data_IF_640559255058
#
_entry.id   IF_640559255058
#
_cell.length_a   1.000
_cell.length_b   1.000
_cell.length_c   1.000
_cell.angle_alpha   90.00
_cell.angle_beta   90.00
_cell.angle_gamma   90.00
#
_symmetry.space_group_name_H-M   'P 1'
#
loop_
_entity.id
_entity.type
_entity.pdbx_description
1 polymer ?
#
# COMPACT_ATOMS: atom_id res chain seq x y z
N UNK A 1 13.43 13.03 3.67
CA UNK A 1 14.32 12.17 2.71
C UNK A 1 14.83 12.37 1.64
N UNK A 2 13.33 11.80 0.78
CA UNK A 2 13.21 12.06 -0.54
C UNK A 2 13.71 13.09 -1.43
N UNK A 3 12.72 14.23 -0.72
CA UNK A 3 12.75 15.60 -0.96
C UNK A 3 14.27 16.42 -0.91
N UNK A 4 15.02 15.95 0.40
CA UNK A 4 16.26 16.69 0.39
C UNK A 4 17.35 15.98 -0.65
N UNK A 5 17.15 14.40 -1.01
CA UNK A 5 18.22 13.79 -1.97
C UNK A 5 17.80 14.81 -3.35
N UNK A 6 16.70 15.00 -3.95
CA UNK A 6 16.40 15.54 -4.72
C UNK A 6 16.95 17.19 -4.76
N UNK A 7 17.07 17.71 -4.11
CA UNK A 7 17.42 19.19 -3.77
C UNK A 7 18.91 18.85 -4.54
N UNK A 8 19.49 18.05 -3.23
CA UNK A 8 21.05 18.11 -3.48
C UNK A 8 21.44 17.53 -4.54
N UNK A 9 20.70 16.39 -5.58
CA UNK A 9 20.71 16.04 -6.44
C UNK A 9 20.89 17.19 -7.85
N UNK A 10 19.65 17.90 -7.48
CA UNK A 10 19.63 18.60 -8.86
C UNK A 10 20.75 19.92 -8.34
N UNK A 11 20.94 20.44 -7.55
CA UNK A 11 22.29 21.61 -7.05
C UNK A 11 23.60 21.20 -7.81
N UNK A 12 23.96 19.94 -7.84
CA UNK A 12 24.91 19.00 -8.37
C UNK A 12 24.93 18.73 -9.86
N UNK A 13 23.57 19.03 -10.24
CA UNK A 13 23.62 18.92 -11.60
C UNK A 13 22.88 17.16 -12.21
N UNK A 14 22.78 16.79 -11.31
CA UNK A 14 22.32 14.81 -11.46
C UNK A 14 20.59 14.48 -11.38
N UNK A 15 20.03 14.04 -11.84
CA UNK A 15 18.95 13.97 -11.67
C UNK A 15 18.25 14.07 -10.48
N UNK A 16 17.40 14.94 -9.80
CA UNK A 16 17.17 14.72 -8.57
C UNK A 16 15.75 13.53 -8.45
N UNK A 17 14.92 13.02 -9.35
CA UNK A 17 14.00 12.34 -9.49
C UNK A 17 14.82 10.83 -9.23
N UNK A 18 15.67 10.57 -9.85
CA UNK A 18 16.49 9.07 -9.48
C UNK A 18 17.02 9.27 -8.51
N UNK A 19 17.98 10.45 -7.66
CA UNK A 19 18.16 10.57 -6.49
C UNK A 19 16.78 10.44 -5.64
N UNK A 20 15.97 10.71 -5.41
CA UNK A 20 14.53 10.97 -4.50
C UNK A 20 14.41 9.01 -4.67
N UNK A 21 14.01 8.03 -6.08
CA UNK A 21 13.86 7.18 -5.99
C UNK A 21 14.84 6.26 -5.48
N UNK A 22 15.76 5.98 -5.79
CA UNK A 22 17.42 5.61 -4.91
C UNK A 22 16.89 5.64 -3.33
N UNK A 23 16.77 6.95 -3.18
CA UNK A 23 16.90 7.44 -1.11
C UNK A 23 15.68 6.40 -1.35
N UNK A 24 14.27 6.36 -1.64
CA UNK A 24 13.08 5.68 -1.77
C UNK A 24 13.48 4.05 -0.83
N UNK A 25 13.93 3.54 -2.10
CA UNK A 25 14.53 2.23 -2.15
C UNK A 25 15.39 1.94 -1.09
N UNK A 26 16.26 3.02 -0.90
CA UNK A 26 17.76 2.51 0.29
C UNK A 26 16.31 2.38 1.82
N UNK A 27 15.82 3.65 2.09
CA UNK A 27 15.17 3.65 3.45
C UNK A 27 14.19 2.41 3.53
N UNK A 28 13.62 1.67 2.40
CA UNK A 28 12.83 0.63 3.04
C UNK A 28 14.02 -0.69 2.38
N UNK A 29 14.94 -1.00 2.36
CA UNK A 29 16.23 -1.68 2.30
C UNK A 29 17.01 -1.78 3.75
N UNK A 30 16.91 -0.77 4.35
CA UNK A 30 17.99 -0.36 5.15
C UNK A 30 17.37 -0.97 6.54
N UNK A 31 16.12 -0.96 6.44
CA UNK A 31 15.11 -1.45 8.08
C UNK A 31 14.75 -0.37 9.13
N UNK A 32 15.06 0.94 8.37
CA UNK A 32 15.52 1.95 9.15
C UNK A 32 13.72 2.18 9.40
N UNK A 33 12.68 1.66 8.95
CA UNK A 33 11.17 1.71 9.51
C UNK A 33 10.87 0.78 10.73
N UNK A 34 12.02 -0.32 10.81
CA UNK A 34 12.04 -1.73 11.74
C UNK A 34 12.17 -1.02 13.31
N UNK A 35 12.72 0.21 13.40
CA UNK A 35 13.48 0.47 14.99
C UNK A 35 11.80 1.38 15.22
N UNK A 36 10.75 2.39 14.52
CA UNK A 36 10.21 3.55 14.63
C UNK A 36 8.81 3.31 15.01
N UNK A 37 8.38 3.68 15.70
CA UNK A 37 7.22 2.86 16.64
C UNK A 37 5.99 2.65 16.03
N UNK A 38 5.12 1.59 16.23
CA UNK A 38 4.38 0.95 15.23
C UNK A 38 3.33 2.05 14.64
N UNK A 39 2.32 2.87 15.39
CA UNK A 39 1.94 3.83 15.53
C UNK A 39 2.27 5.03 14.38
N UNK A 40 3.68 5.36 14.32
CA UNK A 40 4.34 6.13 13.09
C UNK A 40 4.56 5.64 11.83
N UNK A 41 4.56 4.26 11.63
CA UNK A 41 4.35 3.32 10.66
C UNK A 41 3.04 3.38 9.90
N UNK A 42 2.08 2.93 10.48
CA UNK A 42 0.78 2.99 9.95
C UNK A 42 0.25 4.91 9.83
N UNK A 43 0.42 5.29 9.82
CA UNK A 43 0.03 6.77 9.79
C UNK A 43 0.81 7.42 8.61
N UNK A 44 2.33 6.66 8.73
CA UNK A 44 3.08 7.22 7.78
C UNK A 44 2.68 6.32 6.11
N UNK A 45 1.97 5.69 6.31
CA UNK A 45 1.95 4.79 5.28
C UNK A 45 0.27 5.35 4.58
N UNK A 46 -0.40 5.41 5.58
CA UNK A 46 -1.48 6.19 5.02
C UNK A 46 -1.47 8.18 4.30
N UNK A 47 -0.60 8.75 5.12
CA UNK A 47 -0.23 9.95 4.61
C UNK A 47 0.44 10.30 3.09
N UNK A 48 1.97 9.04 3.36
CA UNK A 48 2.06 9.14 1.66
C UNK A 48 0.91 8.38 0.73
N UNK A 49 -0.26 7.45 0.71
CA UNK A 49 -1.16 7.25 0.59
C UNK A 49 -1.87 8.44 -0.34
N UNK A 50 -1.98 9.02 0.80
CA UNK A 50 -3.41 10.38 0.50
C UNK A 50 -2.33 11.36 -0.25
N UNK A 51 -1.27 11.48 0.02
CA UNK A 51 -0.36 11.92 -1.01
C UNK A 51 -0.20 11.94 -2.19
N UNK A 52 -0.31 10.43 -2.71
CA UNK A 52 -0.32 9.94 -4.09
C UNK A 52 -1.03 9.85 -4.91
N UNK A 53 -2.47 9.66 -3.55
CA UNK A 53 -3.67 9.90 -4.58
C UNK A 53 -3.91 11.03 -4.93
N UNK A 54 -3.65 12.64 -4.30
CA UNK A 54 -3.97 13.63 -4.82
C UNK A 54 -3.15 14.37 -5.50
N UNK A 55 -1.76 13.89 -5.43
CA UNK A 55 -0.83 14.26 -6.76
C UNK A 55 -0.97 13.63 -7.92
N UNK A 56 -1.51 12.52 -8.06
CA UNK A 56 -2.06 11.56 -9.64
C UNK A 56 -3.24 12.33 -9.50
N UNK A 57 -4.43 12.42 -9.04
CA UNK A 57 -5.53 13.04 -9.07
C UNK A 57 -5.62 14.54 -9.87
N UNK A 58 -4.47 15.49 -8.86
CA UNK A 58 -4.07 16.79 -9.34
C UNK A 58 -3.69 16.59 -10.78
N UNK A 59 -2.63 16.06 -10.99
CA UNK A 59 -2.12 15.43 -12.76
C UNK A 59 -3.10 15.26 -13.77
N UNK A 60 -3.87 14.25 -13.03
CA UNK A 60 -4.99 14.03 -14.31
C UNK A 60 -6.28 15.18 -14.44
N UNK A 61 -6.62 15.67 -13.37
CA UNK A 61 -7.50 17.41 -13.38
C UNK A 61 -7.13 18.09 -14.15
N UNK A 62 -5.16 18.27 -14.43
CA UNK A 62 -5.31 19.30 -14.73
C UNK A 62 -4.67 19.00 -16.38
N UNK A 63 -4.29 17.77 -16.50
CA UNK A 63 -4.26 17.03 -17.99
C UNK A 63 -5.65 17.85 -18.70
N UNK A 64 -7.14 17.45 -17.81
CA UNK A 64 -8.40 17.40 -18.34
C UNK A 64 -8.72 18.95 -18.77
N UNK A 65 -8.14 19.93 -18.04
CA UNK A 65 -8.34 20.98 -18.08
C UNK A 65 -7.53 21.83 -19.67
N UNK A 66 -6.38 21.47 -19.20
CA UNK A 66 -5.75 21.19 -20.79
C UNK A 66 -6.12 21.07 -21.95
N UNK A 67 -6.74 19.86 -22.02
CA UNK A 67 -7.71 19.16 -23.91
C UNK A 67 -8.16 19.83 -24.03
N UNK A 68 -9.33 20.72 -23.91
CA UNK A 68 -9.80 21.77 -24.87
C UNK A 68 -8.59 22.75 -25.74
N UNK A 69 -7.91 23.66 -24.55
CA UNK A 69 -7.04 24.28 -25.33
C UNK A 69 -5.97 23.45 -26.13
N UNK A 70 -5.53 22.71 -26.01
CA UNK A 70 -4.58 21.36 -26.64
C UNK A 70 -5.54 21.04 -28.41
N UNK A 71 -6.68 20.62 -28.27
CA UNK A 71 -7.67 20.46 -29.32
C UNK A 71 -7.46 21.99 -30.17
N UNK A 72 -8.05 22.12 -29.38
CA UNK A 72 -8.30 23.80 -30.44
C UNK A 72 -6.86 24.18 -30.85
N UNK A 73 -5.97 24.46 -30.42
CA UNK A 73 -4.58 24.98 -30.72
C UNK A 73 -3.96 23.74 -32.49
N UNK A 74 -4.38 22.76 -31.89
CA UNK A 74 -3.85 21.49 -33.01
C UNK A 74 -4.86 21.40 -34.34
N UNK A 75 -6.21 21.75 -33.69
CA UNK A 75 -7.18 21.46 -35.37
C UNK A 75 -7.09 23.04 -36.09
N UNK A 76 -6.14 23.96 -34.95
CA UNK A 76 -6.22 25.15 -35.98
C UNK A 76 -5.07 25.15 -36.91
N UNK A 77 -3.85 24.57 -35.99
CA UNK A 77 -2.86 24.36 -36.93
C UNK A 77 -2.69 23.34 -38.21
N UNK A 78 -3.55 22.38 -37.73
CA UNK A 78 -3.80 21.35 -39.10
C UNK A 78 -4.80 22.07 -39.89
N UNK A 79 -5.63 23.16 -39.65
CA UNK A 79 -6.35 23.77 -40.82
C UNK A 79 -5.49 24.32 -41.48
N UNK A 80 -4.48 25.23 -41.21
CA UNK A 80 -3.18 25.98 -42.06
C UNK A 80 -2.30 25.42 -42.60
N UNK A 81 -1.93 23.54 -42.82
CA UNK A 81 -1.17 23.26 -43.72
C UNK A 81 -2.10 22.15 -44.57
N UNK A 82 -1.72 22.37 -45.68
CA UNK A 82 -2.78 21.69 -46.24
C UNK A 82 -2.27 19.99 -46.80
N UNK A 83 -1.36 19.31 -46.13
CA UNK A 83 -1.28 18.18 -46.20
C UNK A 83 -1.53 17.46 -44.87
N UNK A 84 -1.89 18.07 -43.82
CA UNK A 84 -2.33 17.32 -42.60
C UNK A 84 -3.71 16.96 -42.54
N UNK A 85 -4.31 16.15 -42.78
CA UNK A 85 -5.99 15.56 -42.22
C UNK A 85 -5.93 15.63 -41.14
N UNK A 86 -6.86 15.88 -40.60
CA UNK A 86 -7.49 16.17 -39.16
C UNK A 86 -7.33 14.43 -38.61
N UNK A 87 -7.24 13.27 -39.55
CA UNK A 87 -7.29 12.06 -39.55
C UNK A 87 -5.75 11.37 -39.14
N UNK A 88 -4.88 12.36 -39.54
CA UNK A 88 -3.63 11.53 -39.53
C UNK A 88 -2.79 11.74 -38.32
N UNK A 89 -3.51 13.05 -37.31
CA UNK A 89 -3.17 13.22 -36.23
C UNK A 89 -3.55 11.96 -35.17
N UNK A 90 -4.67 11.57 -35.77
CA UNK A 90 -5.19 10.00 -34.80
C UNK A 90 -4.67 8.85 -35.23
N UNK A 91 -4.18 8.59 -36.28
CA UNK A 91 -3.43 7.35 -36.38
C UNK A 91 -2.53 7.14 -35.59
N UNK A 92 -1.41 8.81 -35.88
CA UNK A 92 -0.31 9.17 -35.12
C UNK A 92 -0.50 8.40 -33.75
N UNK A 93 -1.30 8.67 -33.12
CA UNK A 93 -1.60 8.51 -31.50
C UNK A 93 -1.99 6.77 -31.40
N UNK A 94 -2.46 6.44 -32.51
CA UNK A 94 -2.46 4.74 -33.09
C UNK A 94 -1.56 4.00 -33.24
N UNK A 95 -0.99 5.01 -34.06
CA UNK A 95 0.12 4.46 -34.35
C UNK A 95 1.44 3.92 -33.25
N UNK A 96 1.66 5.35 -32.59
CA UNK A 96 2.68 5.77 -31.18
C UNK A 96 2.12 4.55 -30.46
N UNK A 97 0.87 4.13 -29.84
CA UNK A 97 0.67 3.56 -28.95
C UNK A 97 1.29 2.28 -29.20
N UNK A 98 0.40 1.79 -30.03
CA UNK A 98 1.06 0.28 -30.75
C UNK A 98 2.21 -0.08 -30.76
N UNK A 99 3.19 1.20 -31.52
CA UNK A 99 4.74 1.14 -31.35
C UNK A 99 5.46 0.80 -29.60
N UNK A 100 4.60 1.79 -28.53
CA UNK A 100 4.85 1.26 -27.28
C UNK A 100 4.59 0.36 -26.54
N UNK A 101 3.43 -0.23 -27.08
CA UNK A 101 2.89 -1.43 -26.81
C UNK A 101 3.66 -2.74 -27.29
N UNK A 102 4.35 -2.74 -28.15
CA UNK A 102 4.99 -3.53 -29.10
C UNK A 102 6.53 -3.71 -28.56
N UNK A 103 6.96 -2.47 -28.12
CA UNK A 103 8.39 -2.13 -27.16
C UNK A 103 8.28 -2.76 -25.62
N UNK A 104 6.89 -2.81 -25.40
CA UNK A 104 6.75 -2.75 -23.67
C UNK A 104 6.91 -4.46 -23.77
N UNK A 105 6.03 -4.87 -24.99
CA UNK A 105 6.04 -6.42 -24.75
C UNK A 105 6.85 -6.94 -25.38
N UNK A 106 7.91 -6.83 -25.97
CA UNK A 106 9.14 -7.13 -26.90
C UNK A 106 10.07 -6.69 -25.46
N UNK A 107 10.11 -5.78 -24.87
CA UNK A 107 10.95 -6.08 -23.61
C UNK A 107 10.61 -6.88 -22.63
N UNK A 108 9.27 -7.27 -21.93
CA UNK A 108 9.64 -8.13 -21.24
C UNK A 108 9.70 -9.85 -21.69
N UNK A 109 9.21 -9.80 -22.84
CA UNK A 109 9.20 -11.34 -23.73
C UNK A 109 10.72 -11.73 -23.56
N UNK A 110 11.59 -10.75 -24.00
CA UNK A 110 13.28 -10.66 -24.42
C UNK A 110 13.58 -10.43 -22.38
N UNK A 111 13.32 -10.37 -21.48
CA UNK A 111 13.85 -9.94 -20.17
C UNK A 111 13.62 -11.64 -19.93
N UNK A 112 11.83 -12.48 -20.11
CA UNK A 112 11.77 -13.50 -19.75
C UNK A 112 12.53 -14.54 -20.24
N UNK A 113 12.59 -14.72 -21.13
CA UNK A 113 13.99 -15.62 -22.62
C UNK A 113 14.97 -15.31 -22.07
N UNK A 114 15.40 -14.29 -21.26
CA UNK A 114 17.34 -13.96 -20.89
C UNK A 114 17.09 -14.71 -19.39
N UNK A 115 16.10 -14.15 -18.87
CA UNK A 115 16.16 -14.96 -16.93
C UNK A 115 15.88 -16.44 -17.42
N UNK A 116 15.29 -17.27 -18.08
CA UNK A 116 15.01 -18.76 -18.28
C UNK A 116 16.27 -18.85 -18.71
N UNK A 117 16.94 -18.78 -19.81
CA UNK A 117 18.27 -19.08 -20.04
C UNK A 117 19.69 -18.63 -19.52
N UNK A 118 19.95 -17.87 -19.03
CA UNK A 118 20.68 -17.39 -18.34
C UNK A 118 20.61 -17.55 -16.73
N UNK A 119 19.52 -17.34 -16.25
CA UNK A 119 19.23 -17.34 -14.35
C UNK A 119 18.82 -19.30 -14.32
N UNK A 120 19.64 -19.90 -14.62
CA UNK A 120 18.74 -21.16 -13.83
C UNK A 120 18.52 -20.78 -12.04
N UNK A 121 20.07 -20.85 -11.50
CA UNK A 121 19.74 -20.94 -10.55
C UNK A 121 18.69 -20.18 -9.41
N UNK A 122 18.39 -18.76 -10.05
CA UNK A 122 17.64 -17.99 -9.47
C UNK A 122 16.46 -17.14 -10.32
N UNK A 123 15.60 -17.27 -11.20
CA UNK A 123 15.17 -16.67 -12.28
C UNK A 123 14.38 -15.51 -11.38
N UNK A 124 14.65 -14.78 -12.50
CA UNK A 124 13.44 -13.54 -12.02
C UNK A 124 12.37 -14.00 -11.80
N UNK A 125 11.35 -13.46 -11.13
CA UNK A 125 9.86 -13.83 -10.97
C UNK A 125 8.95 -13.75 -12.13
N UNK A 126 9.56 -12.88 -13.25
CA UNK A 126 9.18 -13.00 -14.20
C UNK A 126 9.54 -14.23 -15.13
N UNK A 127 10.17 -15.18 -15.12
CA UNK A 127 10.60 -16.56 -15.73
C UNK A 127 9.63 -17.15 -16.16
N UNK A 128 8.58 -17.62 -14.97
CA UNK A 128 7.50 -18.46 -15.18
C UNK A 128 6.47 -17.68 -16.02
N UNK A 129 6.56 -16.88 -15.99
CA UNK A 129 4.97 -16.07 -16.62
C UNK A 129 4.41 -16.69 -18.01
N UNK A 130 2.90 -16.72 -18.21
CA UNK A 130 2.70 -17.33 -19.53
C UNK A 130 2.83 -15.93 -20.51
N UNK A 131 2.30 -16.19 -21.30
CA UNK A 131 2.69 -14.89 -23.01
C UNK A 131 1.28 -14.20 -22.56
N UNK A 132 0.27 -14.90 -22.08
CA UNK A 132 -1.09 -13.78 -21.20
C UNK A 132 -0.73 -13.15 -20.19
N UNK A 133 0.33 -13.38 -19.14
CA UNK A 133 0.68 -12.83 -17.83
C UNK A 133 1.64 -11.33 -18.54
N UNK A 134 2.25 -12.10 -19.52
CA UNK A 134 3.29 -10.85 -20.06
C UNK A 134 2.56 -9.64 -21.13
N UNK A 135 1.49 -9.94 -21.75
CA UNK A 135 0.38 -9.10 -22.11
C UNK A 135 0.00 -8.59 -21.35
N UNK A 136 -0.96 -9.47 -20.23
CA UNK A 136 -1.59 -8.52 -18.98
C UNK A 136 -0.69 -7.21 -18.20
N UNK A 137 0.39 -7.52 -18.29
CA UNK A 137 1.43 -6.77 -17.66
C UNK A 137 1.78 -5.81 -18.77
N UNK A 138 2.08 -5.75 -19.77
CA UNK A 138 2.28 -4.44 -21.29
C UNK A 138 0.47 -4.04 -20.73
N UNK A 139 -0.48 -4.23 -20.99
CA UNK A 139 -1.56 -3.48 -21.04
C UNK A 139 -2.11 -2.94 -19.14
N UNK A 140 -1.40 -3.31 -18.25
CA UNK A 140 -1.77 -2.95 -16.95
C UNK A 140 -0.92 -1.44 -16.70
N UNK A 141 0.04 -1.41 -17.05
CA UNK A 141 1.11 0.10 -16.94
C UNK A 141 -0.12 1.61 -17.47
N UNK A 142 -0.65 1.49 -16.82
CA UNK A 142 -1.19 3.08 -16.57
C UNK A 142 -0.51 4.62 -17.38
N UNK A 143 -0.12 4.86 -18.09
CA UNK A 143 0.53 5.91 -18.96
C UNK A 143 -0.46 7.21 -18.52
N UNK A 144 0.47 7.96 -17.75
CA UNK A 144 -0.26 9.31 -17.55
C UNK A 144 0.79 10.65 -17.21
N UNK A 145 0.97 10.26 -15.44
CA UNK A 145 1.91 11.56 -14.87
C UNK A 145 3.21 12.27 -15.40
N UNK A 146 3.95 10.69 -15.41
CA UNK A 146 5.45 11.11 -15.59
C UNK A 146 5.55 11.60 -17.06
N UNK A 147 4.58 10.81 -18.19
CA UNK A 147 4.74 11.56 -19.62
C UNK A 147 4.29 13.00 -20.19
N UNK A 148 3.14 13.10 -18.89
CA UNK A 148 3.09 14.38 -18.38
C UNK A 148 3.51 15.59 -18.22
N UNK A 149 4.60 14.79 -17.10
CA UNK A 149 5.90 16.36 -16.63
C UNK A 149 6.49 16.36 -17.67
N UNK A 150 6.67 15.37 -18.26
CA UNK A 150 8.04 15.36 -19.22
C UNK A 150 8.08 16.38 -20.45
N UNK A 151 6.32 16.19 -21.08
CA UNK A 151 6.25 17.08 -22.26
C UNK A 151 6.09 18.39 -21.89
N UNK A 152 5.36 18.81 -20.35
CA UNK A 152 5.06 20.14 -20.14
C UNK A 152 6.46 20.59 -19.74
N UNK A 153 7.58 19.66 -19.29
CA UNK A 153 8.81 20.26 -19.07
C UNK A 153 9.53 20.88 -20.46
N UNK A 154 9.07 21.02 -21.57
CA UNK A 154 9.46 20.97 -22.37
C UNK A 154 9.20 23.17 -22.57
N UNK A 155 10.42 23.46 -22.72
CA UNK A 155 10.46 24.93 -23.07
C UNK A 155 9.60 25.50 -23.77
N UNK A 156 8.78 27.02 -23.56
CA UNK A 156 8.46 27.82 -24.68
C UNK A 156 8.71 28.16 -25.76
N UNK A 157 10.01 28.64 -25.32
CA UNK A 157 10.94 29.29 -25.96
C UNK A 157 12.32 28.68 -25.89
N UNK A 158 12.95 28.34 -27.53
CA UNK A 158 14.41 28.49 -27.61
C UNK A 158 15.35 29.27 -26.63
N UNK A 159 16.74 29.18 -26.47
CA UNK A 159 17.69 29.46 -25.90
C UNK A 159 18.11 31.06 -26.75
N UNK A 160 17.34 31.25 -27.97
CA UNK A 160 17.40 31.95 -28.51
C UNK A 160 16.36 32.90 -29.11
N UNK A 161 14.89 32.96 -28.17
CA UNK A 161 13.99 33.53 -28.20
C UNK A 161 13.09 33.21 -28.53
N UNK A 162 13.14 32.30 -29.87
CA UNK A 162 12.12 31.41 -31.03
C UNK A 162 11.07 30.65 -30.24
N UNK A 163 10.09 30.57 -30.62
CA UNK A 163 9.26 29.86 -29.90
C UNK A 163 8.98 28.21 -30.40
N UNK A 164 9.03 27.11 -29.39
CA UNK A 164 9.85 25.84 -29.54
C UNK A 164 8.68 25.33 -30.80
N UNK A 165 9.35 24.67 -32.01
CA UNK A 165 8.99 23.91 -32.72
C UNK A 165 7.82 23.10 -32.45
N UNK A 166 6.78 22.80 -32.75
CA UNK A 166 5.71 21.76 -33.15
C UNK A 166 5.39 21.14 -31.50
N UNK A 167 5.96 22.36 -30.73
CA UNK A 167 5.74 22.01 -28.96
C UNK A 167 4.09 21.54 -28.75
N UNK A 168 3.03 21.99 -29.20
CA UNK A 168 1.66 21.92 -29.27
C UNK A 168 1.48 20.10 -29.76
N UNK A 169 1.92 20.07 -30.84
CA UNK A 169 1.58 19.02 -31.33
C UNK A 169 2.61 17.49 -30.18
N UNK A 170 3.34 17.82 -30.47
CA UNK A 170 4.35 16.93 -28.83
C UNK A 170 3.18 16.91 -27.61
N UNK A 171 2.77 17.82 -27.31
CA UNK A 171 1.55 18.03 -25.86
C UNK A 171 0.30 16.89 -26.55
N UNK A 172 -0.17 17.82 -27.79
CA UNK A 172 -1.16 16.92 -28.47
C UNK A 172 -1.50 15.06 -28.54
N UNK A 173 -0.19 14.87 -28.99
CA UNK A 173 -0.06 13.63 -29.29
C UNK A 173 0.74 12.89 -28.27
N UNK A 174 0.95 13.43 -26.84
CA UNK A 174 1.08 12.63 -25.37
C UNK A 174 0.00 12.72 -24.96
N UNK A 175 -0.75 13.77 -25.00
CA UNK A 175 -2.06 13.79 -24.39
C UNK A 175 -3.01 12.68 -24.76
N UNK A 176 -3.06 12.40 -26.19
CA UNK A 176 -3.78 11.65 -26.89
C UNK A 176 -3.39 10.15 -26.66
N UNK A 177 -2.14 9.87 -26.69
CA UNK A 177 -1.94 8.82 -26.18
C UNK A 177 -2.34 8.31 -24.72
N UNK A 178 -2.15 8.93 -23.87
CA UNK A 178 -2.70 8.49 -22.51
C UNK A 178 -4.03 8.59 -22.49
N UNK A 179 -4.54 9.19 -22.98
CA UNK A 179 -6.42 9.02 -22.61
C UNK A 179 -6.50 7.79 -23.55
N UNK A 180 -5.46 7.52 -24.37
CA UNK A 180 -6.22 6.33 -25.29
C UNK A 180 -5.50 5.41 -24.95
N UNK A 181 -4.55 5.27 -24.20
CA UNK A 181 -4.09 4.52 -23.13
C UNK A 181 -4.37 3.96 -21.81
N UNK A 182 -4.99 4.96 -21.55
CA UNK A 182 -6.49 4.68 -20.36
C UNK A 182 -7.43 3.80 -20.96
N UNK A 183 -8.18 4.33 -21.90
CA UNK A 183 -9.16 3.98 -22.54
C UNK A 183 -8.80 2.39 -23.10
N UNK A 184 -7.95 2.07 -23.41
CA UNK A 184 -7.46 0.76 -23.78
C UNK A 184 -7.03 -0.64 -22.65
N UNK A 185 -6.22 0.58 -21.87
CA UNK A 185 -6.39 -0.56 -20.26
C UNK A 185 -7.71 -0.72 -19.48
N UNK A 186 -8.23 0.13 -19.53
CA UNK A 186 -9.96 -0.08 -18.45
C UNK A 186 -10.76 -1.26 -19.56
N UNK A 187 -10.85 -1.26 -20.81
CA UNK A 187 -11.49 -2.34 -21.76
C UNK A 187 -10.79 -3.56 -21.76
N UNK A 188 -9.54 -3.03 -22.39
CA UNK A 188 -8.51 -4.59 -22.24
C UNK A 188 -8.41 -5.88 -20.64
N UNK A 189 -7.93 -4.90 -19.91
CA UNK A 189 -7.49 -5.37 -18.95
C UNK A 189 -8.82 -6.36 -18.01
N UNK A 190 -10.26 -5.99 -17.87
CA UNK A 190 -11.05 -6.76 -17.72
C UNK A 190 -11.28 -8.02 -18.29
N UNK A 191 -11.74 -8.11 -19.79
CA UNK A 191 -11.37 -8.98 -20.84
C UNK A 191 -9.75 -9.85 -20.85
N UNK A 192 -9.07 -9.17 -20.24
CA UNK A 192 -7.74 -10.41 -20.57
C UNK A 192 -8.01 -11.01 -19.33
N UNK A 193 -7.93 -10.48 -18.23
CA UNK A 193 -8.34 -10.82 -16.40
C UNK A 193 -9.59 -12.33 -16.56
N UNK A 194 -10.02 -12.37 -17.20
CA UNK A 194 -11.60 -12.88 -17.25
C UNK A 194 -11.54 -15.01 -17.28
N UNK A 195 -10.27 -14.89 -17.62
CA UNK A 195 -9.60 -16.60 -17.55
C UNK A 195 -8.42 -16.77 -17.33
N UNK A 196 -8.21 -15.82 -15.97
CA UNK A 196 -6.61 -16.37 -15.47
C UNK A 196 -7.65 -17.01 -14.17
N UNK A 197 -7.08 -18.35 -14.23
CA UNK A 197 -7.25 -18.99 -12.73
C UNK A 197 -6.00 -18.21 -11.88
N UNK A 198 -6.16 -16.87 -11.33
CA UNK A 198 -5.12 -16.72 -10.60
C UNK A 198 -4.34 -17.36 -9.60
N UNK A 199 -2.92 -17.44 -10.54
CA UNK A 199 -2.04 -18.38 -9.97
C UNK A 199 -1.71 -18.15 -8.71
N UNK A 200 -2.11 -19.12 -7.49
CA UNK A 200 -1.14 -19.46 -6.54
C UNK A 200 -1.84 -18.08 -5.46
N UNK A 201 -2.90 -17.96 -5.29
CA UNK A 201 -3.49 -17.50 -3.33
C UNK A 201 -3.13 -18.31 -2.69
N UNK A 202 -2.68 -19.77 -3.30
CA UNK A 202 -2.34 -20.84 -2.73
C UNK A 202 -0.94 -20.57 -2.35
N UNK A 203 0.25 -19.68 -3.18
CA UNK A 203 1.40 -19.91 -2.79
C UNK A 203 1.45 -18.81 -1.91
N UNK A 204 0.80 -17.42 -2.00
CA UNK A 204 1.19 -16.05 -1.02
C UNK A 204 0.47 -16.57 0.32
N UNK A 205 -0.90 -17.34 0.31
CA UNK A 205 -1.15 -18.03 1.89
C UNK A 205 -0.36 -18.73 2.04
N UNK A 206 0.51 -20.06 1.71
CA UNK A 206 1.15 -20.88 2.21
C UNK A 206 2.73 -20.00 3.20
N UNK A 207 3.07 -19.09 1.93
CA UNK A 207 4.65 -18.09 2.60
C UNK A 207 4.10 -17.52 3.63
N UNK A 208 2.78 -16.56 3.89
CA UNK A 208 2.08 -16.28 4.79
C UNK A 208 2.11 -17.21 6.29
N UNK A 209 1.36 -18.23 5.55
CA UNK A 209 1.51 -19.28 6.87
C UNK A 209 2.70 -19.75 7.46
N UNK A 210 3.63 -20.05 6.63
CA UNK A 210 4.82 -20.30 6.98
C UNK A 210 5.38 -19.10 7.78
N UNK A 211 5.30 -18.50 7.50
CA UNK A 211 6.17 -16.92 7.71
C UNK A 211 5.17 -16.73 9.66
N UNK A 212 3.97 -16.71 9.51
CA UNK A 212 2.93 -16.81 10.80
C UNK A 212 3.49 -17.74 11.92
N UNK A 213 3.69 -19.13 11.24
CA UNK A 213 4.13 -20.17 11.59
C UNK A 213 5.72 -19.81 12.37
N UNK A 214 6.24 -19.34 12.03
CA UNK A 214 7.61 -18.71 12.14
C UNK A 214 7.92 -18.14 13.05
N UNK A 215 7.09 -16.89 12.49
CA UNK A 215 6.69 -15.88 14.03
C UNK A 215 6.74 -16.26 15.28
N UNK A 216 5.38 -16.72 15.39
CA UNK A 216 4.98 -17.57 16.21
C UNK A 216 5.78 -18.25 17.51
N UNK A 217 6.81 -19.33 16.71
CA UNK A 217 7.65 -20.50 17.28
C UNK A 217 8.08 -19.06 18.20
N UNK A 218 9.05 -18.51 17.54
CA UNK A 218 9.79 -17.13 18.11
C UNK A 218 9.30 -16.68 19.42
N UNK A 219 7.95 -16.03 19.32
CA UNK A 219 7.42 -15.63 20.08
C UNK A 219 7.07 -16.31 21.06
N UNK A 220 6.43 -17.59 21.32
CA UNK A 220 6.44 -18.47 21.97
C UNK A 220 7.75 -18.69 22.78
N UNK A 221 8.74 -19.15 22.38
CA UNK A 221 10.39 -18.85 22.89
C UNK A 221 10.57 -17.48 24.00
N UNK A 222 10.23 -16.56 23.57
CA UNK A 222 10.46 -15.24 24.05
C UNK A 222 9.81 -15.05 25.38
N UNK A 223 8.40 -16.03 25.34
CA UNK A 223 7.33 -15.99 26.40
C UNK A 223 7.67 -16.57 27.48
N UNK A 224 8.32 -18.07 26.69
CA UNK A 224 9.00 -18.86 27.82
C UNK A 224 10.23 -18.68 28.93
N UNK A 225 10.85 -17.69 27.85
CA UNK A 225 11.89 -17.15 28.54
C UNK A 225 12.02 -15.82 29.16
N UNK A 226 10.84 -15.10 29.31
CA UNK A 226 10.66 -14.15 30.11
C UNK A 226 9.70 -14.58 31.29
N UNK A 227 8.57 -16.10 30.83
CA UNK A 227 8.14 -16.88 32.16
C UNK A 227 9.51 -17.49 33.12
N UNK A 228 10.36 -17.93 32.89
CA UNK A 228 11.28 -18.19 33.40
C UNK A 228 12.36 -17.57 34.30
N UNK A 229 12.51 -15.83 33.83
CA UNK A 229 13.32 -14.68 34.23
C UNK A 229 12.23 -14.12 35.43
N UNK A 230 11.13 -14.28 35.08
CA UNK A 230 9.91 -13.44 36.11
C UNK A 230 9.83 -14.58 37.38
N UNK A 231 10.00 -15.97 37.28
CA UNK A 231 10.06 -17.19 38.16
C UNK A 231 11.43 -17.24 38.88
N UNK A 232 12.23 -16.44 38.44
CA UNK A 232 13.46 -16.45 39.05
C UNK A 232 13.49 -15.22 39.73
N UNK A 233 13.09 -14.40 39.50
CA UNK A 233 13.34 -12.75 39.93
C UNK A 233 11.96 -12.78 41.39
N UNK A 234 13.15 -12.50 42.35
CA UNK A 234 12.56 -12.92 43.58
C UNK A 234 11.78 -11.54 44.25
N UNK A 235 11.77 -10.16 43.49
CA UNK A 235 11.70 -8.80 43.64
C UNK A 235 10.00 -8.43 43.73
N UNK A 236 9.51 -9.01 42.36
CA UNK A 236 8.15 -8.82 42.28
C UNK A 236 7.21 -9.59 42.51
N UNK A 237 7.84 -11.23 43.33
CA UNK A 237 7.01 -12.07 43.84
C UNK A 237 5.95 -12.61 43.50
N UNK A 238 6.01 -12.34 42.47
CA UNK A 238 4.51 -13.13 41.86
C UNK A 238 3.95 -14.52 41.72
N UNK A 239 2.78 -14.64 41.84
CA UNK A 239 2.44 -16.15 41.54
C UNK A 239 2.72 -17.05 40.40
N UNK A 240 3.74 -17.96 40.79
CA UNK A 240 3.71 -18.98 39.58
C UNK A 240 2.26 -19.66 38.83
N UNK A 241 1.36 -19.52 39.63
CA UNK A 241 0.56 -20.09 39.23
C UNK A 241 -0.29 -18.98 38.37
N UNK A 242 -0.23 -17.78 38.61
CA UNK A 242 -0.72 -17.00 37.54
C UNK A 242 0.09 -16.23 36.48
N UNK A 243 1.45 -16.27 36.94
CA UNK A 243 2.44 -16.79 35.87
C UNK A 243 2.27 -17.45 34.68
N UNK A 244 1.90 -19.24 34.81
CA UNK A 244 2.07 -20.01 34.01
C UNK A 244 0.67 -20.07 33.52
N UNK A 245 -0.80 -19.49 34.05
CA UNK A 245 -1.98 -19.45 33.84
C UNK A 245 -1.81 -18.07 32.51
N UNK A 246 -1.40 -16.82 32.67
CA UNK A 246 -1.27 -16.11 31.87
C UNK A 246 -0.41 -16.09 30.53
N UNK A 247 0.87 -17.20 30.51
CA UNK A 247 1.80 -17.30 29.43
C UNK A 247 1.31 -18.58 28.63
N UNK A 248 0.69 -19.47 29.40
CA UNK A 248 -0.40 -20.49 28.59
C UNK A 248 -1.53 -19.72 27.54
N UNK A 249 -2.55 -19.20 28.33
CA UNK A 249 -3.05 -18.22 27.92
C UNK A 249 -2.53 -17.35 26.23
N UNK A 250 -1.58 -16.66 26.73
CA UNK A 250 -0.82 -15.84 25.21
C UNK A 250 -0.22 -17.00 24.03
N UNK A 251 -0.06 -18.06 24.63
CA UNK A 251 0.74 -18.63 23.77
C UNK A 251 -0.26 -19.75 23.15
N UNK A 252 -1.40 -19.74 23.93
CA UNK A 252 -2.79 -20.73 23.27
C UNK A 252 -3.07 -19.05 21.90
N UNK A 253 -3.38 -18.25 21.92
CA UNK A 253 -3.38 -17.12 21.24
C UNK A 253 -2.60 -17.35 20.13
N UNK A 254 -0.85 -17.51 20.52
CA UNK A 254 -0.16 -16.83 19.55
C UNK A 254 -0.37 -18.18 18.39
N UNK A 255 -0.48 -19.79 19.01
CA UNK A 255 -0.60 -20.65 18.26
C UNK A 255 -1.96 -21.03 17.29
N UNK A 256 -2.60 -20.40 18.16
CA UNK A 256 -4.32 -20.08 16.89
C UNK A 256 -4.14 -19.03 15.85
N UNK A 257 -3.49 -18.27 16.15
CA UNK A 257 -2.96 -17.08 15.12
C UNK A 257 -2.21 -18.04 13.88
N UNK A 258 -1.72 -19.11 14.88
CA UNK A 258 -0.27 -19.36 13.37
C UNK A 258 -0.66 -20.47 12.40
N UNK A 259 -1.71 -20.73 13.03
CA UNK A 259 -2.25 -22.24 12.35
C UNK A 259 -3.45 -22.00 11.11
N UNK A 260 -3.68 -20.90 11.23
CA UNK A 260 -4.15 -19.92 10.07
C UNK A 260 -5.69 -20.96 9.23
N UNK A 261 -6.14 -21.31 10.62
CA UNK A 261 -7.71 -22.24 10.57
C UNK A 261 -8.67 -21.12 11.06
N UNK A 262 -8.29 -19.79 11.28
CA UNK A 262 -9.06 -18.96 11.22
C UNK A 262 -8.65 -18.01 10.94
N UNK A 263 -10.00 -17.57 9.97
CA UNK A 263 -9.43 -15.96 9.14
C UNK A 263 -9.57 -14.92 10.02
N UNK A 264 -8.49 -14.27 9.81
CA UNK A 264 -7.82 -12.42 10.89
C UNK A 264 -9.40 -12.07 11.17
N UNK A 265 -10.37 -12.55 10.42
CA UNK A 265 -11.71 -11.62 10.93
C UNK A 265 -12.67 -12.47 11.64
N UNK A 266 -12.45 -14.17 11.89
CA UNK A 266 -13.06 -14.73 12.90
C UNK A 266 -12.04 -14.32 14.18
N UNK A 267 -10.48 -14.00 14.74
CA UNK A 267 -9.84 -14.04 15.76
C UNK A 267 -10.58 -12.15 16.22
N UNK A 268 -10.82 -11.53 15.28
CA UNK A 268 -11.00 -10.36 15.77
C UNK A 268 -13.18 -10.14 16.31
N UNK A 269 -13.53 -11.74 15.36
CA UNK A 269 -14.78 -12.06 16.33
C UNK A 269 -14.85 -12.53 17.70
N UNK A 270 -14.09 -13.35 17.57
CA UNK A 270 -13.68 -13.75 18.77
C UNK A 270 -13.43 -12.76 19.97
N UNK A 271 -12.49 -12.22 19.92
CA UNK A 271 -11.92 -10.73 20.86
C UNK A 271 -13.24 -9.67 20.75
N UNK A 272 -13.85 -9.81 19.71
CA UNK A 272 -14.95 -8.75 19.72
C UNK A 272 -16.12 -9.34 20.90
N UNK A 273 -16.31 -10.48 20.96
CA UNK A 273 -17.18 -11.41 21.80
C UNK A 273 -17.34 -11.32 23.10
N UNK A 274 -15.30 -11.80 23.29
CA UNK A 274 -14.98 -11.73 24.62
C UNK A 274 -15.12 -10.30 25.18
N UNK A 275 -14.67 -9.16 24.59
CA UNK A 275 -14.98 -7.69 24.78
C UNK A 275 -16.70 -7.50 25.33
N UNK A 276 -17.30 -7.90 23.98
CA UNK A 276 -19.00 -7.47 24.65
C UNK A 276 -19.47 -8.88 25.73
N UNK A 277 -19.09 -9.63 26.32
CA UNK A 277 -19.26 -10.28 27.69
C UNK A 277 -18.85 -9.73 28.99
N UNK A 278 -17.70 -9.04 28.49
CA UNK A 278 -17.29 -8.43 30.03
C UNK A 278 -17.66 -7.17 30.27
N UNK A 279 -18.25 -6.43 28.97
CA UNK A 279 -19.01 -5.13 29.13
C UNK A 279 -20.21 -5.51 29.87
N UNK A 280 -20.96 -6.49 29.35
CA UNK A 280 -22.20 -7.17 29.45
C UNK A 280 -21.93 -7.48 31.25
N UNK A 281 -21.03 -7.87 31.84
CA UNK A 281 -20.59 -8.13 33.18
C UNK A 281 -20.64 -7.08 33.87
N UNK A 282 -19.49 -6.44 33.58
CA UNK A 282 -19.37 -4.88 34.09
C UNK A 282 -20.61 -4.17 34.71
N UNK A 283 -21.87 -3.85 33.27
CA UNK A 283 -22.67 -3.49 33.60
C UNK A 283 -23.80 -3.75 34.83
N UNK A 284 -23.60 -5.30 34.82
CA UNK A 284 -24.79 -6.30 35.79
C UNK A 284 -23.94 -6.08 37.32
N UNK A 285 -22.65 -6.02 37.25
CA UNK A 285 -22.15 -5.94 38.86
C UNK A 285 -22.11 -4.32 38.78
N UNK A 286 -22.44 -3.03 38.01
CA UNK A 286 -22.62 -2.09 38.40
C UNK A 286 -24.21 -1.85 38.57
N UNK A 287 -25.04 -2.53 38.16
CA UNK A 287 -26.48 -2.57 38.52
C UNK A 287 -26.86 -2.76 39.97
N UNK A 288 -25.83 -3.87 40.18
CA UNK A 288 -25.77 -4.47 42.10
C UNK A 288 -25.75 -3.55 43.02
N UNK A 289 -24.10 -2.84 42.60
CA UNK A 289 -23.77 -2.47 43.61
C UNK A 289 -25.00 -0.87 43.80
N UNK A 290 -25.38 -0.43 43.10
CA UNK A 290 -26.79 0.51 42.94
C UNK A 290 -27.47 -0.17 43.74
N UNK A 291 -28.13 -1.49 43.85
CA UNK A 291 -29.19 -2.18 44.14
C UNK A 291 -28.57 -1.91 45.54
N UNK A 292 -27.62 -2.70 46.18
CA UNK A 292 -26.66 -2.96 47.23
C UNK A 292 -27.23 -1.54 48.03
N UNK A 293 -26.56 -0.40 47.49
CA UNK A 293 -26.66 1.12 47.73
C UNK A 293 -28.05 1.42 48.42
N UNK A 294 -29.06 1.16 47.50
CA UNK A 294 -30.60 1.60 47.81
C UNK A 294 -31.30 0.54 48.91
N UNK A 295 -30.71 -0.66 49.23
CA UNK A 295 -30.67 -1.65 50.20
C UNK A 295 -29.97 -1.11 51.49
N UNK A 296 -29.23 -0.15 51.45
CA UNK A 296 -28.38 0.50 52.77
C UNK A 296 -26.88 -0.96 53.22
N UNK A 297 -26.83 -1.85 52.26
CA UNK A 297 -26.34 -2.59 52.54
C UNK A 297 -24.74 -2.30 52.40
N UNK A 298 -24.26 -1.61 51.57
CA UNK A 298 -23.10 -0.34 51.13
C UNK A 298 -22.83 0.91 52.02
N UNK A 299 -21.91 1.55 52.22
CA UNK A 299 -21.42 2.99 52.41
C UNK A 299 -21.80 3.59 51.26
N UNK A 300 -21.28 4.94 51.29
CA UNK A 300 -21.43 6.04 50.07
C UNK A 300 -19.93 5.87 49.31
N UNK A 301 -18.77 5.73 50.19
CA UNK A 301 -17.79 5.95 49.96
C UNK A 301 -16.97 4.38 49.03
N UNK A 302 -17.38 3.39 49.70
CA UNK A 302 -17.72 2.14 49.35
C UNK A 302 -17.83 1.92 47.87
N UNK A 303 -19.31 2.95 47.74
CA UNK A 303 -19.88 2.64 46.19
C UNK A 303 -19.05 3.45 45.33
N UNK A 304 -18.55 4.56 45.59
CA UNK A 304 -17.63 5.69 45.00
C UNK A 304 -16.53 4.91 44.55
N UNK A 305 -16.17 3.91 45.00
CA UNK A 305 -14.99 3.29 45.40
C UNK A 305 -14.83 2.25 44.21
N UNK A 306 -15.59 1.25 44.46
CA UNK A 306 -15.90 0.29 43.68
C UNK A 306 -16.53 0.91 42.17
N UNK A 307 -17.14 1.62 41.96
CA UNK A 307 -17.95 2.37 40.85
C UNK A 307 -16.64 3.07 39.79
N UNK A 308 -15.37 3.67 40.71
CA UNK A 308 -14.14 3.95 40.50
C UNK A 308 -12.97 2.70 39.69
N UNK A 309 -13.50 1.45 40.27
CA UNK A 309 -12.12 0.62 39.95
C UNK A 309 -12.95 -0.11 38.08
N UNK A 310 -14.27 -0.26 38.67
CA UNK A 310 -15.41 -0.28 37.53
C UNK A 310 -15.00 0.38 36.33
N UNK A 311 -14.98 1.81 36.53
CA UNK A 311 -15.02 2.67 35.15
C UNK A 311 -13.43 2.45 34.88
N UNK A 312 -12.39 2.07 35.82
CA UNK A 312 -10.88 1.93 35.07
C UNK A 312 -11.04 0.65 34.09
N UNK A 313 -11.74 -0.89 34.28
CA UNK A 313 -11.84 -1.79 33.63
C UNK A 313 -12.42 -1.40 32.65
N UNK A 314 -13.57 -1.06 32.88
CA UNK A 314 -14.50 -0.31 31.29
C UNK A 314 -13.45 0.58 30.45
N UNK A 315 -12.72 1.40 31.17
CA UNK A 315 -11.52 2.43 30.19
C UNK A 315 -10.64 1.26 29.45
N UNK A 316 -9.88 0.02 29.86
CA UNK A 316 -9.01 -0.68 29.46
C UNK A 316 -9.61 -1.60 27.85
N UNK A 317 -11.12 -1.66 28.70
CA UNK A 317 -11.67 -2.38 27.43
C UNK A 317 -11.89 -1.39 26.17
N UNK A 318 -12.42 -0.02 26.29
CA UNK A 318 -12.89 0.57 25.16
C UNK A 318 -11.48 1.36 24.44
N UNK A 319 -10.30 2.03 25.58
CA UNK A 319 -9.29 2.43 24.76
C UNK A 319 -8.00 1.87 23.24
N UNK A 320 -8.45 0.31 23.58
CA UNK A 320 -7.87 -0.55 22.30
C UNK A 320 -8.62 -0.55 20.92
N UNK A 321 -9.74 0.57 20.96
CA UNK A 321 -10.23 1.20 20.06
C UNK A 321 -9.69 2.36 18.88
N UNK A 322 -8.71 3.28 19.49
CA UNK A 322 -7.84 4.32 19.17
C UNK A 322 -6.81 4.29 18.29
#
# INVERSE_FOLDING_TARGET
LPFASYLIAEHIGVSGILAAVAAGMTITRSGVMRRAPLAMRLRANSTWAMLEFVFNGMVFLLLGLQLPGILETSLMAAEIDPNVEIWMLFTDIILIYAALMLVRFGWLWTMKKFSNRFLKKKPMEFGSWTTREILIASFAGVRGAITLAGVLSIPLLLPDGNVFPARYELVFLAAGVILFSLFVGVVMLPILLQHIEVADHSQQLKEERIARAATAEVAIVAIQKMEERLAADTEENIDNQLLTEVSSRVIGNLRRRADGRNDVESSVQEENLERRFRLAALRSERAELYHLRATREISNETLQKLLHDLDLLEALLIEENQ
#
